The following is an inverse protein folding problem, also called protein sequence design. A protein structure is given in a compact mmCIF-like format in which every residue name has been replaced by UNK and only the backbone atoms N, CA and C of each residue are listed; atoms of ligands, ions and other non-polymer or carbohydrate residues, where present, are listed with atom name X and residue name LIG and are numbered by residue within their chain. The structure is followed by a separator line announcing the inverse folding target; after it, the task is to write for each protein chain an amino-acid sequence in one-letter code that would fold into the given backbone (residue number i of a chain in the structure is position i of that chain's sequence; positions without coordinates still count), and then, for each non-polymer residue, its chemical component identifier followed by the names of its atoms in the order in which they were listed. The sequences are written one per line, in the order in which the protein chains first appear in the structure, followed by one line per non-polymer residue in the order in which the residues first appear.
data_IF_310173631006
#
_entry.id   IF_310173631006
#
_cell.length_a   1.000
_cell.length_b   1.000
_cell.length_c   1.000
_cell.angle_alpha   90.00
_cell.angle_beta   90.00
_cell.angle_gamma   90.00
#
_symmetry.space_group_name_H-M   'P 1'
#
loop_
_entity.id
_entity.type
_entity.pdbx_description
1 polymer ?
#
# COMPACT_ATOMS: atom_id res chain seq x y z
N UNK A 1 -36.42 73.45 40.83
CA UNK A 1 -37.21 72.33 41.00
C UNK A 1 -38.10 72.83 39.76
N UNK A 2 -38.16 71.63 38.96
CA UNK A 2 -39.45 70.72 38.00
C UNK A 2 -40.58 71.69 37.61
N UNK A 3 -41.09 71.29 36.00
CA UNK A 3 -40.96 70.48 35.49
C UNK A 3 -41.65 71.60 33.84
N UNK A 4 -41.17 72.05 32.44
CA UNK A 4 -41.42 71.78 31.55
C UNK A 4 -41.44 71.10 30.85
N UNK A 5 -42.16 70.48 29.44
CA UNK A 5 -43.10 71.37 28.49
C UNK A 5 -43.85 69.86 27.71
N UNK A 6 -45.45 70.56 27.31
CA UNK A 6 -45.97 70.79 26.35
C UNK A 6 -46.05 70.69 25.06
N UNK A 7 -46.70 69.90 24.45
CA UNK A 7 -46.99 70.12 23.01
C UNK A 7 -47.04 71.08 21.77
N UNK A 8 -45.82 71.45 20.59
CA UNK A 8 -46.91 71.28 19.70
C UNK A 8 -46.13 71.71 18.35
N UNK A 9 -46.19 71.82 17.03
CA UNK A 9 -45.83 72.16 16.03
C UNK A 9 -44.46 71.58 15.07
N UNK A 10 -44.57 71.60 14.07
CA UNK A 10 -45.11 72.03 13.25
C UNK A 10 -45.16 71.01 11.40
N UNK A 11 -45.32 71.80 10.65
CA UNK A 11 -45.56 70.80 9.58
C UNK A 11 -44.61 71.74 8.37
N UNK A 12 -43.96 70.94 7.23
CA UNK A 12 -43.02 71.91 6.34
C UNK A 12 -42.23 70.60 5.61
N UNK A 13 -41.85 70.45 4.24
CA UNK A 13 -41.92 70.79 3.26
C UNK A 13 -41.57 70.21 1.94
N UNK A 14 -42.10 69.97 0.53
CA UNK A 14 -42.19 69.58 -0.40
C UNK A 14 -40.65 70.53 -1.57
N UNK A 15 -40.05 69.78 -2.13
CA UNK A 15 -40.18 68.56 -3.37
C UNK A 15 -38.58 67.91 -3.80
N UNK A 16 -38.51 67.67 -4.90
CA UNK A 16 -39.07 66.64 -5.94
C UNK A 16 -38.44 65.16 -6.13
N UNK A 17 -39.29 64.46 -7.03
CA UNK A 17 -39.11 63.28 -7.65
C UNK A 17 -37.90 63.24 -8.48
N UNK A 18 -36.83 61.90 -8.58
CA UNK A 18 -36.51 61.33 -9.39
C UNK A 18 -36.01 59.87 -8.72
N UNK A 19 -35.78 58.89 -9.83
CA UNK A 19 -35.49 57.40 -10.05
C UNK A 19 -36.43 56.45 -10.09
N UNK A 20 -36.91 56.04 -11.27
CA UNK A 20 -36.57 55.10 -11.65
C UNK A 20 -36.09 53.76 -10.82
N UNK A 21 -37.46 53.02 -10.52
CA UNK A 21 -37.13 51.51 -10.02
C UNK A 21 -37.45 50.34 -11.05
N UNK A 22 -36.56 50.48 -11.94
CA UNK A 22 -36.55 49.48 -12.86
C UNK A 22 -36.92 47.79 -12.03
N UNK A 23 -38.02 47.38 -12.46
CA UNK A 23 -38.64 46.16 -11.74
C UNK A 23 -37.67 44.84 -12.58
N UNK A 24 -36.64 44.89 -12.09
CA UNK A 24 -36.00 43.00 -12.55
C UNK A 24 -36.58 42.27 -12.11
N UNK A 25 -37.27 42.35 -12.91
CA UNK A 25 -37.77 40.24 -12.88
C UNK A 25 -36.91 39.51 -12.65
N UNK A 26 -36.60 39.39 -11.33
CA UNK A 26 -35.95 37.48 -11.79
C UNK A 26 -36.51 36.39 -12.31
N UNK A 27 -35.94 36.46 -13.69
CA UNK A 27 -36.32 35.53 -13.93
C UNK A 27 -35.58 33.91 -13.76
N UNK A 28 -36.05 32.82 -13.07
CA UNK A 28 -35.11 31.55 -12.57
C UNK A 28 -34.56 31.20 -13.74
N UNK A 29 -33.35 31.48 -13.78
CA UNK A 29 -32.05 30.83 -14.68
C UNK A 29 -32.12 29.33 -14.46
N UNK A 30 -32.85 28.42 -14.36
CA UNK A 30 -32.37 26.93 -14.35
C UNK A 30 -31.03 27.10 -14.99
N UNK A 31 -30.10 26.36 -14.83
CA UNK A 31 -28.45 26.16 -15.09
C UNK A 31 -28.85 25.13 -15.89
N UNK A 32 -28.46 25.32 -17.31
CA UNK A 32 -28.79 24.45 -18.18
C UNK A 32 -27.78 23.19 -18.03
N UNK A 33 -28.76 22.03 -17.36
CA UNK A 33 -27.99 20.64 -17.42
C UNK A 33 -27.51 20.35 -18.88
N UNK A 34 -26.26 20.38 -18.77
CA UNK A 34 -25.54 20.15 -20.04
C UNK A 34 -25.31 18.98 -19.56
N UNK A 35 -25.93 17.26 -20.48
CA UNK A 35 -25.82 16.11 -20.54
C UNK A 35 -23.78 15.80 -20.75
N UNK A 36 -23.15 15.08 -20.14
CA UNK A 36 -21.90 14.82 -20.02
C UNK A 36 -22.30 14.32 -21.27
N UNK A 37 -21.25 14.09 -22.39
CA UNK A 37 -21.19 13.41 -23.02
C UNK A 37 -20.57 12.28 -22.90
N UNK A 38 -20.93 11.28 -23.72
CA UNK A 38 -20.49 9.78 -23.31
C UNK A 38 -19.33 9.36 -22.69
N UNK A 39 -17.83 9.89 -23.64
CA UNK A 39 -16.98 9.84 -23.25
C UNK A 39 -16.63 10.40 -21.36
N UNK A 40 -16.97 11.93 -21.58
CA UNK A 40 -17.20 12.40 -20.17
C UNK A 40 -17.75 11.73 -19.10
N UNK A 41 -18.76 10.96 -19.79
CA UNK A 41 -19.51 9.73 -18.46
C UNK A 41 -18.68 8.72 -18.09
N UNK A 42 -18.02 7.81 -19.07
CA UNK A 42 -17.38 7.04 -18.78
C UNK A 42 -16.20 7.17 -18.15
N UNK A 43 -15.22 8.24 -18.50
CA UNK A 43 -14.03 8.58 -17.58
C UNK A 43 -14.56 9.05 -16.15
N UNK A 44 -16.02 10.23 -15.58
CA UNK A 44 -16.63 10.36 -14.46
C UNK A 44 -16.45 8.82 -13.51
N UNK A 45 -16.95 7.87 -14.40
CA UNK A 45 -17.68 6.68 -13.76
C UNK A 45 -15.88 5.79 -13.41
N UNK A 46 -15.32 5.62 -14.28
CA UNK A 46 -13.92 5.06 -14.08
C UNK A 46 -13.36 5.37 -13.13
N UNK A 47 -12.81 6.99 -12.84
CA UNK A 47 -12.43 7.60 -12.20
C UNK A 47 -12.80 7.97 -10.73
N UNK A 48 -14.10 7.75 -10.20
CA UNK A 48 -14.85 8.12 -9.22
C UNK A 48 -14.47 6.96 -8.23
N UNK A 49 -14.58 7.41 -6.83
CA UNK A 49 -14.47 6.19 -5.66
C UNK A 49 -15.39 5.05 -5.90
N UNK A 50 -15.26 4.42 -5.52
CA UNK A 50 -15.64 2.79 -5.37
C UNK A 50 -16.98 2.91 -4.24
N UNK A 51 -16.91 3.51 -3.21
CA UNK A 51 -18.31 3.73 -2.71
C UNK A 51 -19.35 4.76 -3.29
N UNK A 52 -18.80 5.46 -3.64
CA UNK A 52 -19.68 6.64 -4.50
C UNK A 52 -20.57 6.09 -5.93
N UNK A 53 -19.42 4.87 -6.95
CA UNK A 53 -19.65 4.26 -7.83
C UNK A 53 -20.87 3.61 -7.35
N UNK A 54 -20.59 2.60 -6.55
CA UNK A 54 -21.82 1.64 -5.90
C UNK A 54 -23.39 2.30 -5.57
N UNK A 55 -22.90 3.30 -5.04
CA UNK A 55 -24.42 4.50 -4.45
C UNK A 55 -24.66 4.73 -6.27
N UNK A 56 -24.33 5.02 -6.83
CA UNK A 56 -24.50 5.04 -8.49
C UNK A 56 -25.23 4.42 -8.96
N UNK A 57 -24.80 2.98 -9.12
CA UNK A 57 -25.04 2.02 -9.57
C UNK A 57 -26.59 1.72 -8.89
N UNK A 58 -26.35 1.45 -8.12
CA UNK A 58 -28.11 1.09 -7.35
C UNK A 58 -29.13 2.10 -7.84
N UNK A 59 -28.88 3.11 -8.02
CA UNK A 59 -29.86 4.53 -8.50
C UNK A 59 -29.89 4.67 -9.70
N UNK A 60 -29.02 4.15 -10.81
CA UNK A 60 -29.20 4.62 -12.16
C UNK A 60 -28.80 3.56 -13.05
N UNK A 61 -29.78 2.93 -13.57
CA UNK A 61 -29.30 1.74 -14.95
C UNK A 61 -28.18 2.11 -16.05
N UNK A 62 -28.92 2.72 -16.21
CA UNK A 62 -27.84 3.75 -17.80
C UNK A 62 -26.03 3.36 -16.97
N UNK A 63 -26.07 3.94 -15.81
CA UNK A 63 -24.47 3.35 -14.96
C UNK A 63 -24.09 2.08 -14.49
N UNK A 64 -25.50 1.60 -14.65
CA UNK A 64 -25.66 -0.08 -14.31
C UNK A 64 -24.39 -0.99 -15.49
N UNK A 65 -24.99 -0.23 -16.72
CA UNK A 65 -24.74 -0.96 -17.43
C UNK A 65 -23.04 -0.81 -17.77
N UNK A 66 -22.95 0.40 -17.56
CA UNK A 66 -22.03 1.04 -17.76
C UNK A 66 -20.51 0.91 -17.13
N UNK A 67 -20.85 0.58 -15.85
CA UNK A 67 -19.94 -0.39 -14.10
C UNK A 67 -19.33 -1.17 -14.64
N UNK A 68 -20.50 -2.49 -15.27
CA UNK A 68 -19.93 -3.37 -15.08
C UNK A 68 -18.90 -3.81 -16.17
N UNK A 69 -19.05 -2.60 -16.80
CA UNK A 69 -17.28 -2.51 -17.96
C UNK A 69 -16.44 -2.13 -17.93
N UNK A 70 -15.96 -1.13 -16.79
CA UNK A 70 -15.13 -0.46 -16.56
C UNK A 70 -14.45 -0.99 -15.27
N UNK A 71 -12.94 -0.51 -15.60
CA UNK A 71 -11.91 -1.17 -14.27
C UNK A 71 -12.04 -0.12 -12.91
N UNK A 72 -11.63 -0.64 -12.16
CA UNK A 72 -11.02 0.43 -10.62
C UNK A 72 -9.71 0.74 -10.70
N UNK A 73 -9.86 2.18 -10.22
CA UNK A 73 -8.36 2.49 -9.64
C UNK A 73 -8.51 2.60 -7.70
N UNK A 74 -8.19 1.91 -7.30
CA UNK A 74 -8.31 1.86 -6.01
C UNK A 74 -7.05 2.33 -5.19
N UNK A 75 -7.20 2.90 -4.55
CA UNK A 75 -6.25 3.62 -3.51
C UNK A 75 -5.68 2.54 -2.21
N UNK A 76 -6.71 2.39 -1.55
CA UNK A 76 -6.70 1.16 -1.14
C UNK A 76 -7.70 0.12 -0.76
N UNK A 77 -6.97 -0.84 -0.68
CA UNK A 77 -8.11 -2.18 -0.99
C UNK A 77 -7.07 -3.48 0.58
N UNK A 78 -8.55 -3.17 1.76
CA UNK A 78 -7.88 -3.95 2.69
C UNK A 78 -9.05 -5.14 3.25
N UNK A 79 -8.01 -6.55 2.96
CA UNK A 79 -9.29 -7.80 3.10
C UNK A 79 -8.19 -8.50 4.30
N UNK A 80 -9.51 -8.43 5.50
CA UNK A 80 -9.05 -9.38 6.77
C UNK A 80 -10.30 -10.85 7.06
N UNK A 81 -9.49 -11.66 6.76
CA UNK A 81 -10.40 -12.96 7.73
C UNK A 81 -10.12 -12.98 8.95
N UNK A 82 -11.58 -13.42 9.61
CA UNK A 82 -11.53 -13.65 10.96
C UNK A 82 -11.88 -14.92 11.06
N UNK A 83 -11.37 -15.60 11.97
CA UNK A 83 -11.11 -16.91 12.09
C UNK A 83 -11.80 -17.72 10.57
N UNK A 84 -12.84 -18.68 11.07
CA UNK A 84 -13.21 -19.61 9.95
C UNK A 84 -14.10 -19.11 8.75
N UNK A 85 -14.77 -18.33 9.58
CA UNK A 85 -16.63 -17.74 9.10
C UNK A 85 -16.50 -16.41 8.60
N UNK A 86 -15.81 -15.56 8.45
CA UNK A 86 -16.03 -14.10 8.05
C UNK A 86 -14.76 -13.67 7.10
N UNK A 87 -15.15 -12.88 6.41
CA UNK A 87 -14.43 -12.08 5.36
C UNK A 87 -14.93 -10.52 5.32
N UNK A 88 -13.74 -9.54 6.53
CA UNK A 88 -14.04 -7.92 5.79
C UNK A 88 -13.12 -7.54 4.77
N UNK A 89 -13.79 -6.90 3.89
CA UNK A 89 -13.47 -6.26 2.83
C UNK A 89 -13.49 -4.52 2.90
N UNK A 90 -12.51 -4.10 2.40
CA UNK A 90 -12.70 -2.61 2.92
C UNK A 90 -11.84 -2.05 1.51
N UNK A 91 -12.80 -1.02 0.58
CA UNK A 91 -12.37 -0.68 -0.84
C UNK A 91 -11.98 1.07 -0.36
N UNK A 92 -11.01 1.67 -0.12
CA UNK A 92 -11.06 3.28 0.18
C UNK A 92 -12.38 3.49 1.44
N UNK A 93 -13.13 4.25 0.73
CA UNK A 93 -14.56 4.45 2.16
C UNK A 93 -15.29 3.47 1.86
N UNK A 94 -15.23 2.71 1.43
CA UNK A 94 -16.62 1.72 1.35
C UNK A 94 -15.93 0.53 2.60
N UNK A 95 -16.86 -0.46 2.61
CA UNK A 95 -16.54 -2.23 3.76
C UNK A 95 -17.46 -2.62 3.08
N UNK A 96 -17.70 -3.85 3.09
CA UNK A 96 -18.25 -5.03 3.21
C UNK A 96 -17.99 -6.16 3.66
N UNK A 97 -19.35 -7.10 4.16
CA UNK A 97 -18.86 -8.55 5.00
C UNK A 97 -19.81 -7.95 6.42
N UNK A 98 -18.91 -8.87 7.83
CA UNK A 98 -19.34 -8.91 8.78
C UNK A 98 -18.63 -7.64 9.50
N UNK A 99 -19.51 -6.18 9.33
CA UNK A 99 -19.04 -4.60 9.96
C UNK A 99 -19.87 -4.51 11.17
N UNK A 100 -20.22 -5.62 11.55
CA UNK A 100 -21.28 -5.06 13.04
C UNK A 100 -21.00 -5.91 14.61
N UNK A 101 -20.92 -5.57 15.81
CA UNK A 101 -20.29 -5.60 16.98
C UNK A 101 -21.25 -6.99 17.01
N UNK A 102 -22.89 -7.65 16.20
CA UNK A 102 -23.50 -8.82 16.83
C UNK A 102 -22.91 -9.76 15.60
N UNK A 103 -21.96 -10.51 15.76
CA UNK A 103 -21.89 -11.73 15.06
C UNK A 103 -22.81 -13.02 15.29
N UNK A 104 -23.99 -12.93 14.24
CA UNK A 104 -24.91 -13.67 14.39
C UNK A 104 -25.83 -14.12 13.19
N UNK A 105 -25.30 -14.87 12.41
CA UNK A 105 -26.10 -16.14 11.39
C UNK A 105 -27.29 -15.90 10.80
N UNK A 106 -27.42 -14.58 9.91
CA UNK A 106 -28.05 -14.26 9.05
C UNK A 106 -27.92 -14.32 7.72
N UNK A 107 -26.96 -14.70 7.49
CA UNK A 107 -26.59 -14.60 5.72
C UNK A 107 -26.80 -13.66 5.01
N UNK A 108 -26.75 -12.39 5.86
CA UNK A 108 -26.83 -11.24 5.52
C UNK A 108 -25.60 -10.16 5.29
N UNK A 109 -24.97 -9.62 3.79
CA UNK A 109 -24.06 -8.95 3.51
C UNK A 109 -24.00 -7.47 4.22
N UNK A 110 -23.33 -6.75 4.89
CA UNK A 110 -23.47 -5.32 5.14
C UNK A 110 -22.79 -4.67 4.09
N UNK A 111 -22.93 -3.81 3.81
CA UNK A 111 -22.25 -2.48 2.39
C UNK A 111 -22.41 -1.76 3.59
N UNK A 112 -21.63 -0.89 3.65
CA UNK A 112 -21.13 0.34 4.60
C UNK A 112 -20.78 1.45 3.30
N UNK A 113 -21.09 2.87 3.84
CA UNK A 113 -20.36 3.69 3.08
C UNK A 113 -20.38 4.67 4.06
N UNK A 114 -20.14 6.07 4.16
CA UNK A 114 -20.19 7.21 4.98
C UNK A 114 -21.23 7.82 4.68
N UNK A 115 -21.62 7.73 6.27
CA UNK A 115 -23.90 8.14 6.78
C UNK A 115 -24.85 6.80 5.71
N UNK A 116 -24.14 5.61 5.20
CA UNK A 116 -25.17 4.30 5.09
C UNK A 116 -24.50 3.29 5.06
N UNK A 117 -25.65 2.81 5.77
CA UNK A 117 -25.59 1.50 5.96
C UNK A 117 -26.70 0.67 5.33
N UNK A 118 -26.28 -0.13 4.49
CA UNK A 118 -27.35 -1.20 3.50
C UNK A 118 -26.64 -2.45 3.89
N UNK A 119 -27.79 -3.35 4.27
CA UNK A 119 -28.13 -4.76 4.71
C UNK A 119 -28.44 -5.41 3.43
N UNK A 120 -28.15 -6.80 3.19
CA UNK A 120 -28.83 -7.68 1.77
C UNK A 120 -28.47 -8.79 2.70
N UNK A 121 -30.42 -9.81 3.20
CA UNK A 121 -29.95 -11.12 3.04
C UNK A 121 -29.41 -11.16 1.33
N UNK A 122 -28.87 -12.31 1.61
CA UNK A 122 -28.50 -13.25 1.00
C UNK A 122 -28.92 -14.66 0.96
N UNK A 123 -29.09 -15.50 0.08
CA UNK A 123 -29.34 -16.95 0.63
C UNK A 123 -28.31 -17.98 -0.08
N UNK A 124 -26.93 -17.28 0.59
CA UNK A 124 -25.38 -17.96 0.88
C UNK A 124 -24.99 -17.62 2.06
N UNK A 125 -23.91 -18.37 2.36
CA UNK A 125 -23.08 -18.04 3.71
C UNK A 125 -22.65 -16.34 3.87
N UNK A 126 -22.01 -15.83 4.32
CA UNK A 126 -21.68 -14.46 4.77
C UNK A 126 -20.36 -14.70 4.24
N UNK A 127 -19.75 -15.64 4.21
CA UNK A 127 -18.38 -15.94 3.75
C UNK A 127 -17.99 -15.80 2.13
N UNK A 128 -19.32 -16.93 1.27
CA UNK A 128 -19.58 -16.71 -0.03
C UNK A 128 -20.22 -15.57 -0.59
N UNK A 129 -20.70 -15.02 0.29
CA UNK A 129 -21.52 -14.02 -0.69
C UNK A 129 -19.89 -12.94 -0.93
N UNK A 130 -19.33 -12.46 0.30
CA UNK A 130 -18.33 -11.83 -0.06
C UNK A 130 -17.35 -12.03 -0.53
N UNK A 131 -17.02 -13.21 -0.27
CA UNK A 131 -16.13 -14.06 -1.47
C UNK A 131 -16.30 -13.87 -2.71
N UNK A 132 -18.00 -13.98 -3.26
CA UNK A 132 -17.93 -13.70 -4.57
C UNK A 132 -18.04 -12.45 -5.24
N UNK A 133 -18.45 -11.59 -4.03
CA UNK A 133 -18.35 -9.94 -4.21
C UNK A 133 -16.63 -9.34 -4.06
N UNK A 134 -16.14 -9.90 -3.69
CA UNK A 134 -14.36 -9.71 -3.89
C UNK A 134 -14.18 -9.78 -5.63
N UNK A 135 -14.45 -11.49 -5.79
CA UNK A 135 -14.21 -12.26 -7.20
C UNK A 135 -14.59 -11.16 -8.16
N UNK A 136 -16.00 -10.78 -8.54
CA UNK A 136 -16.43 -9.77 -9.27
C UNK A 136 -16.00 -8.30 -9.27
N UNK A 137 -15.53 -8.00 -8.53
CA UNK A 137 -14.86 -6.27 -8.35
C UNK A 137 -13.99 -6.36 -8.35
N UNK A 138 -13.01 -7.23 -8.31
CA UNK A 138 -11.26 -7.36 -8.29
C UNK A 138 -11.33 -7.82 -9.54
N UNK A 139 -11.52 -9.21 -9.84
CA UNK A 139 -11.64 -9.45 -11.56
C UNK A 139 -11.18 -8.60 -12.47
N UNK A 140 -11.94 -7.34 -12.31
CA UNK A 140 -12.21 -6.61 -13.60
C UNK A 140 -11.20 -6.93 -14.46
N UNK A 141 -11.06 -6.65 -15.48
CA UNK A 141 -9.67 -6.32 -16.55
C UNK A 141 -9.36 -4.73 -16.50
N UNK A 142 -8.65 -4.56 -16.46
CA UNK A 142 -7.63 -3.20 -15.84
C UNK A 142 -7.63 -2.68 -14.58
N UNK A 143 -8.25 -3.32 -13.55
CA UNK A 143 -8.32 -3.01 -12.09
C UNK A 143 -6.66 -2.82 -11.49
N UNK A 144 -6.62 -1.73 -11.45
CA UNK A 144 -5.34 -1.45 -10.74
C UNK A 144 -5.51 -1.35 -8.89
N UNK A 145 -4.49 -1.43 -8.11
CA UNK A 145 -4.68 -1.20 -6.74
C UNK A 145 -3.40 -0.71 -6.17
N UNK A 146 -3.72 0.74 -5.55
CA UNK A 146 -1.87 1.35 -5.71
C UNK A 146 -1.75 0.32 -3.94
N UNK A 147 -2.41 0.13 -3.09
CA UNK A 147 -1.98 -0.37 -1.84
C UNK A 147 -3.19 -1.87 -1.39
N UNK A 148 -2.80 -3.00 -1.39
CA UNK A 148 -3.57 -4.07 -0.69
C UNK A 148 -2.69 -4.68 0.14
N UNK A 149 -4.05 -4.49 1.34
CA UNK A 149 -3.33 -5.35 2.49
C UNK A 149 -4.36 -6.34 2.95
N UNK A 150 -3.89 -7.60 3.41
CA UNK A 150 -4.11 -9.03 3.64
C UNK A 150 -4.01 -9.10 4.83
N UNK A 151 -4.52 -9.43 5.63
CA UNK A 151 -4.28 -10.21 6.98
C UNK A 151 -5.37 -11.81 6.64
N UNK A 152 -4.61 -12.67 6.60
CA UNK A 152 -5.30 -14.25 6.84
C UNK A 152 -5.88 -14.32 5.07
N UNK A 153 -5.25 -14.61 4.15
CA UNK A 153 -5.68 -13.89 2.82
C UNK A 153 -6.40 -15.29 2.50
N UNK A 154 -7.55 -14.65 2.13
CA UNK A 154 -8.89 -15.55 1.69
C UNK A 154 -8.68 -15.95 0.23
N UNK A 155 -8.91 -17.58 -0.14
CA UNK A 155 -9.12 -18.42 -1.26
C UNK A 155 -9.68 -17.51 -2.20
N UNK A 156 -10.94 -15.92 -2.19
CA UNK A 156 -11.02 -15.46 -3.21
C UNK A 156 -9.94 -14.36 -4.06
N UNK A 157 -8.67 -14.01 -3.41
CA UNK A 157 -7.56 -13.55 -3.90
C UNK A 157 -6.86 -13.96 -4.41
N UNK A 158 -6.70 -15.35 -4.25
CA UNK A 158 -5.83 -16.29 -4.82
C UNK A 158 -6.39 -17.18 -6.43
N UNK A 159 -7.95 -16.91 -6.19
CA UNK A 159 -8.36 -17.11 -7.64
C UNK A 159 -9.11 -16.07 -8.15
N UNK A 160 -8.30 -14.53 -8.15
CA UNK A 160 -8.78 -13.78 -9.16
C UNK A 160 -7.88 -13.64 -10.27
N UNK A 161 -8.33 -13.03 -11.00
CA UNK A 161 -7.66 -12.94 -12.64
C UNK A 161 -6.02 -11.77 -12.15
N UNK A 162 -5.08 -11.92 -12.77
CA UNK A 162 -3.58 -11.30 -12.21
C UNK A 162 -3.98 -9.87 -11.85
N UNK A 163 -3.25 -9.61 -10.49
CA UNK A 163 -4.19 -8.24 -10.44
C UNK A 163 -2.89 -7.18 -10.83
N UNK A 164 -3.34 -5.93 -10.50
CA UNK A 164 -2.04 -4.58 -11.30
C UNK A 164 -1.70 -4.37 -9.67
N UNK A 165 -1.04 -4.29 -8.93
CA UNK A 165 -0.83 -3.95 -7.39
C UNK A 165 0.36 -3.36 -7.72
N UNK A 166 0.66 -2.34 -6.85
CA UNK A 166 1.90 -1.05 -6.44
C UNK A 166 2.40 -2.31 -5.24
N UNK A 167 1.67 -1.58 -4.07
CA UNK A 167 2.10 -1.58 -3.08
C UNK A 167 1.33 -3.14 -2.10
N UNK A 168 2.04 -3.83 -1.80
CA UNK A 168 1.19 -4.99 -0.89
C UNK A 168 1.91 -5.62 0.66
N UNK A 169 1.28 -5.62 1.38
CA UNK A 169 0.98 -5.83 3.06
C UNK A 169 0.77 -7.11 3.07
N UNK A 170 1.42 -8.09 3.10
CA UNK A 170 0.86 -9.38 3.71
C UNK A 170 1.06 -9.38 5.28
N UNK A 171 0.53 -9.57 5.94
CA UNK A 171 -0.13 -10.04 7.69
C UNK A 171 -0.77 -11.30 7.79
N UNK A 172 0.36 -11.83 8.95
CA UNK A 172 -0.36 -13.66 9.01
C UNK A 172 -0.79 -14.22 8.71
N UNK A 173 -0.48 -14.11 7.09
CA UNK A 173 -0.22 -15.27 6.14
C UNK A 173 -0.29 -16.83 6.38
N UNK A 174 -0.42 -17.78 6.26
CA UNK A 174 0.49 -19.35 5.83
C UNK A 174 1.00 -19.40 4.40
N UNK A 175 1.47 -20.14 4.09
CA UNK A 175 2.40 -20.73 3.31
C UNK A 175 1.86 -20.69 1.55
N UNK A 176 0.68 -21.38 2.00
CA UNK A 176 0.24 -21.79 0.51
C UNK A 176 -1.16 -20.17 0.42
N UNK A 177 -1.13 -19.75 1.50
CA UNK A 177 -2.20 -18.25 1.16
C UNK A 177 -1.43 -17.22 0.42
N UNK A 178 -0.58 -17.39 -0.25
CA UNK A 178 -0.06 -15.97 -1.05
C UNK A 178 -0.31 -15.78 -2.45
N UNK A 179 -0.54 -14.73 -2.27
CA UNK A 179 -1.08 -13.91 -4.15
C UNK A 179 -0.49 -14.23 -5.11
N UNK A 180 -0.49 -15.58 -5.52
CA UNK A 180 0.20 -15.96 -6.59
C UNK A 180 0.29 -15.19 -7.88
N UNK A 181 -0.34 -14.76 -8.39
CA UNK A 181 0.17 -13.92 -9.75
C UNK A 181 -0.31 -12.58 -9.48
N UNK A 182 0.52 -10.92 -9.66
CA UNK A 182 0.61 -9.96 -9.89
C UNK A 182 0.81 -10.34 -11.50
N UNK A 183 0.18 -9.10 -12.18
CA UNK A 183 0.58 -8.48 -13.35
C UNK A 183 1.73 -7.78 -13.90
N UNK A 184 2.81 -7.58 -12.52
CA UNK A 184 3.95 -7.31 -13.15
C UNK A 184 4.33 -7.42 -11.63
N UNK A 185 5.68 -7.40 -11.01
CA UNK A 185 6.22 -7.16 -10.20
C UNK A 185 5.89 -5.99 -9.18
N UNK A 186 5.40 -5.94 -7.91
CA UNK A 186 4.73 -5.31 -6.81
C UNK A 186 6.26 -4.16 -6.71
N UNK A 187 5.91 -3.12 -6.36
CA UNK A 187 6.88 -2.06 -5.89
C UNK A 187 7.31 -2.18 -4.68
N UNK A 188 6.61 -2.33 -3.68
CA UNK A 188 6.72 -2.37 -2.24
C UNK A 188 6.04 -3.62 -1.88
N UNK A 189 6.58 -4.44 -0.91
CA UNK A 189 6.51 -6.04 -0.21
C UNK A 189 6.40 -5.98 0.94
N UNK A 190 5.31 -5.79 2.19
CA UNK A 190 5.42 -5.88 3.60
C UNK A 190 5.01 -6.89 3.89
N UNK A 191 6.35 -8.05 4.67
CA UNK A 191 5.09 -9.60 5.14
C UNK A 191 6.38 -9.61 6.45
N UNK A 192 5.82 -10.56 7.33
CA UNK A 192 6.24 -11.39 8.50
C UNK A 192 7.29 -12.38 8.09
N UNK A 193 7.22 -12.91 6.61
CA UNK A 193 7.44 -14.46 6.43
C UNK A 193 8.93 -14.07 5.37
N UNK A 194 10.04 -15.25 5.35
CA UNK A 194 10.88 -15.09 4.48
C UNK A 194 10.35 -17.06 3.85
N UNK A 195 10.18 -16.79 2.66
CA UNK A 195 9.36 -18.00 2.05
C UNK A 195 10.13 -17.61 0.30
N UNK A 196 10.37 -18.66 -0.49
CA UNK A 196 10.35 -19.17 -1.69
C UNK A 196 8.77 -18.83 -2.33
N UNK A 197 8.85 -17.26 -2.88
CA UNK A 197 7.24 -17.25 -3.84
C UNK A 197 7.88 -16.35 -4.90
N UNK A 198 7.57 -16.87 -6.20
CA UNK A 198 7.88 -15.08 -7.21
C UNK A 198 7.35 -13.74 -7.26
N UNK A 199 6.01 -13.47 -6.46
CA UNK A 199 5.98 -12.12 -5.66
C UNK A 199 6.74 -11.25 -5.01
N UNK A 200 7.49 -12.11 -4.07
CA UNK A 200 8.62 -11.94 -3.03
C UNK A 200 10.02 -11.44 -4.26
N UNK A 201 10.25 -12.73 -4.36
CA UNK A 201 11.70 -12.78 -5.14
C UNK A 201 11.93 -11.75 -6.17
N UNK A 202 10.72 -11.10 -7.37
CA UNK A 202 10.94 -10.15 -8.31
C UNK A 202 10.08 -9.04 -7.48
N UNK A 203 9.77 -8.87 -6.27
CA UNK A 203 9.03 -7.20 -5.40
C UNK A 203 10.78 -6.37 -5.53
N UNK A 204 10.10 -5.14 -5.76
CA UNK A 204 11.56 -4.45 -6.35
C UNK A 204 12.00 -4.15 -4.86
N UNK A 205 11.43 -3.87 -3.49
CA UNK A 205 11.63 -3.37 -2.19
C UNK A 205 10.74 -4.44 -1.30
N UNK A 206 11.34 -5.19 -0.18
CA UNK A 206 10.82 -6.05 0.10
C UNK A 206 11.38 -5.80 1.81
N UNK A 207 9.94 -5.54 2.62
CA UNK A 207 10.34 -5.38 4.23
C UNK A 207 9.65 -6.42 4.81
N UNK A 208 10.76 -7.32 5.75
CA UNK A 208 10.25 -8.15 6.46
C UNK A 208 9.68 -7.53 8.10
N UNK A 209 8.75 -7.34 8.13
CA UNK A 209 8.67 -6.68 9.46
C UNK A 209 7.38 -7.82 10.10
N UNK A 210 7.29 -8.41 11.54
CA UNK A 210 6.43 -8.67 12.56
C UNK A 210 6.50 -8.33 13.81
N UNK A 211 5.61 -8.01 14.30
CA UNK A 211 5.56 -7.74 15.91
C UNK A 211 6.56 -8.56 16.70
N UNK A 212 7.04 -7.97 17.72
CA UNK A 212 7.59 -8.24 18.36
C UNK A 212 7.73 -9.29 19.11
N UNK A 213 6.28 -9.54 19.61
CA UNK A 213 6.18 -11.06 20.47
C UNK A 213 6.06 -12.29 19.32
N UNK A 214 6.43 -12.20 18.25
CA UNK A 214 6.67 -13.10 16.70
C UNK A 214 7.73 -13.04 16.75
N UNK A 215 8.65 -14.48 16.59
CA UNK A 215 9.66 -15.04 16.16
C UNK A 215 9.93 -14.87 14.42
N UNK A 216 10.50 -13.92 13.67
CA UNK A 216 10.96 -14.21 12.16
C UNK A 216 11.84 -14.99 12.33
N UNK A 217 11.91 -16.14 11.89
CA UNK A 217 13.02 -17.62 11.62
C UNK A 217 13.48 -16.94 10.29
N UNK A 218 15.25 -16.61 10.77
CA UNK A 218 15.77 -16.01 9.42
C UNK A 218 16.41 -17.26 8.74
N UNK A 219 15.83 -17.39 7.63
CA UNK A 219 16.41 -18.43 6.52
C UNK A 219 17.84 -17.60 5.45
N UNK A 220 18.70 -17.30 5.86
CA UNK A 220 19.54 -17.25 4.91
C UNK A 220 19.73 -17.64 3.45
N UNK A 221 19.48 -18.76 3.28
CA UNK A 221 19.46 -19.77 2.06
C UNK A 221 18.18 -19.03 1.14
N UNK A 222 16.79 -19.05 2.25
CA UNK A 222 16.20 -18.48 1.50
C UNK A 222 16.08 -16.82 0.63
N UNK A 223 16.25 -15.96 1.49
CA UNK A 223 17.06 -15.02 1.59
C UNK A 223 17.94 -14.63 0.12
N UNK A 224 18.61 -15.45 0.25
CA UNK A 224 19.61 -15.40 -0.36
C UNK A 224 19.94 -15.59 -2.24
N UNK A 225 18.08 -16.33 -2.52
CA UNK A 225 17.48 -16.30 -3.54
C UNK A 225 16.66 -15.12 -4.29
N UNK A 226 16.75 -14.25 -3.32
CA UNK A 226 15.61 -12.95 -3.55
C UNK A 226 16.46 -12.06 -4.44
N UNK A 227 15.59 -11.54 -5.60
CA UNK A 227 16.34 -10.64 -6.53
C UNK A 227 15.63 -8.97 -6.68
N UNK A 228 15.66 -9.09 -5.35
CA UNK A 228 14.88 -7.52 -5.26
C UNK A 228 15.77 -6.33 -5.43
N UNK A 229 15.53 -5.57 -5.48
CA UNK A 229 16.37 -4.08 -6.05
C UNK A 229 16.51 -3.72 -4.17
N UNK A 230 16.08 -3.68 -2.70
CA UNK A 230 16.23 -3.56 -1.67
C UNK A 230 15.35 -4.72 -0.66
N UNK A 231 16.25 -5.11 0.19
CA UNK A 231 15.76 -5.96 1.16
C UNK A 231 16.12 -5.45 2.47
N UNK A 232 15.21 -5.39 3.51
CA UNK A 232 14.94 -4.63 4.72
C UNK A 232 14.58 -5.53 5.69
N UNK A 233 15.13 -6.16 6.66
CA UNK A 233 14.82 -7.02 7.51
C UNK A 233 14.97 -6.27 9.01
N UNK A 234 13.49 -6.08 9.65
CA UNK A 234 13.67 -5.22 10.81
C UNK A 234 14.50 -6.19 12.02
N UNK A 235 14.40 -6.94 12.17
CA UNK A 235 14.74 -8.18 13.24
C UNK A 235 16.86 -8.06 13.22
N UNK A 236 17.25 -7.91 14.05
CA UNK A 236 18.53 -8.08 14.28
C UNK A 236 19.00 -9.64 13.67
N UNK A 237 20.19 -8.88 12.56
CA UNK A 237 20.93 -10.70 12.47
C UNK A 237 22.12 -10.90 13.33
N UNK A 238 22.19 -11.83 13.37
CA UNK A 238 23.36 -12.44 13.51
C UNK A 238 24.99 -12.40 13.03
N UNK A 239 26.18 -12.04 13.25
CA UNK A 239 27.49 -11.98 12.48
C UNK A 239 27.20 -13.08 11.67
N UNK A 240 26.74 -14.32 11.98
CA UNK A 240 26.99 -15.57 11.59
C UNK A 240 26.07 -15.76 10.45
N UNK A 241 24.97 -15.33 10.39
CA UNK A 241 23.34 -15.62 9.39
C UNK A 241 23.98 -14.64 8.38
N UNK A 242 24.92 -12.71 8.77
CA UNK A 242 25.30 -11.83 7.95
C UNK A 242 26.31 -12.61 7.06
N UNK A 243 27.06 -13.46 7.67
CA UNK A 243 28.40 -13.98 6.66
C UNK A 243 28.03 -15.10 5.35
N UNK A 244 26.54 -15.97 6.37
CA UNK A 244 26.08 -17.12 5.56
C UNK A 244 25.16 -16.40 4.60
N UNK A 245 25.00 -15.46 4.61
CA UNK A 245 24.06 -14.25 3.29
C UNK A 245 24.94 -14.01 2.64
N UNK A 246 26.15 -13.53 3.15
CA UNK A 246 27.21 -13.24 2.30
C UNK A 246 27.57 -13.88 1.40
N UNK A 247 28.35 -15.74 2.12
CA UNK A 247 28.32 -16.27 1.33
C UNK A 247 27.56 -16.76 -0.12
N UNK A 248 26.72 -16.81 0.05
CA UNK A 248 25.90 -17.13 -0.62
C UNK A 248 25.74 -16.60 -1.73
N UNK A 249 25.60 -15.40 -1.66
CA UNK A 249 25.14 -14.13 -2.59
C UNK A 249 26.46 -13.46 -3.40
N UNK A 250 27.75 -13.93 -2.61
CA UNK A 250 28.73 -14.31 -3.62
C UNK A 250 29.29 -15.11 -4.40
N UNK A 251 28.15 -15.78 -4.65
CA UNK A 251 28.54 -17.28 -5.11
C UNK A 251 27.24 -16.89 -6.57
N UNK A 252 26.58 -15.98 -6.82
CA UNK A 252 25.64 -15.72 -7.34
C UNK A 252 25.88 -14.80 -8.22
N UNK A 253 25.82 -15.00 -10.21
CA UNK A 253 26.04 -13.83 -10.99
C UNK A 253 25.10 -12.85 -11.53
N UNK A 254 24.13 -14.16 -10.68
CA UNK A 254 22.40 -13.52 -11.82
C UNK A 254 21.86 -11.92 -10.17
N UNK A 255 22.36 -11.59 -9.30
CA UNK A 255 22.16 -10.53 -8.07
C UNK A 255 22.18 -9.07 -9.34
N UNK A 256 20.97 -8.52 -8.82
CA UNK A 256 21.02 -7.27 -9.79
C UNK A 256 22.26 -6.26 -9.23
N UNK A 257 22.93 -5.58 -10.13
CA UNK A 257 23.78 -4.49 -9.50
C UNK A 257 23.00 -3.13 -8.73
N UNK A 258 23.59 -2.25 -7.92
CA UNK A 258 22.64 -1.83 -7.15
C UNK A 258 21.68 -2.23 -6.20
N UNK A 259 21.66 -3.22 -6.07
CA UNK A 259 20.99 -4.46 -4.87
C UNK A 259 21.76 -3.72 -3.52
N UNK A 260 20.80 -3.79 -2.32
CA UNK A 260 20.80 -3.62 -1.01
C UNK A 260 20.05 -4.02 -0.35
N UNK A 261 20.62 -5.24 0.62
CA UNK A 261 20.63 -5.77 2.14
C UNK A 261 20.20 -4.84 3.01
N UNK A 262 19.52 -5.00 4.08
CA UNK A 262 19.93 -3.72 5.64
C UNK A 262 19.36 -5.08 6.12
N UNK A 263 19.70 -4.63 7.39
CA UNK A 263 19.26 -5.30 9.02
C UNK A 263 20.03 -4.57 9.94
N UNK A 264 19.64 -4.85 10.51
CA UNK A 264 19.74 -4.43 12.46
C UNK A 264 20.93 -5.75 12.53
N UNK A 265 22.06 -5.43 13.18
CA UNK A 265 22.94 -6.73 13.83
C UNK A 265 23.29 -6.60 15.17
N UNK A 266 23.01 -7.98 15.39
CA UNK A 266 23.65 -8.51 17.15
C UNK A 266 24.68 -9.13 17.03
N UNK A 267 25.04 -8.25 18.20
CA UNK A 267 26.51 -8.36 18.99
C UNK A 267 27.99 -7.63 18.00
N UNK A 268 29.17 -8.53 17.85
CA UNK A 268 30.25 -7.34 17.53
C UNK A 268 30.81 -7.11 16.38
N UNK A 269 30.24 -5.69 15.39
CA UNK A 269 30.53 -6.22 14.48
C UNK A 269 32.45 -6.30 13.85
N UNK A 270 33.52 -6.09 14.91
CA UNK A 270 34.49 -6.97 14.78
C UNK A 270 34.76 -7.86 14.29
N UNK A 271 33.37 -8.64 15.45
CA UNK A 271 33.83 -10.40 15.00
C UNK A 271 33.67 -10.58 13.20
N UNK A 272 32.19 -10.06 13.29
CA UNK A 272 31.76 -9.89 11.50
C UNK A 272 32.54 -9.82 10.74
N UNK A 273 33.70 -8.62 10.61
CA UNK A 273 34.39 -8.03 9.54
C UNK A 273 36.08 -9.50 9.73
N UNK A 274 35.54 -9.92 11.38
CA UNK A 274 37.33 -10.89 11.20
C UNK A 274 36.65 -12.01 10.50
N UNK A 275 35.61 -12.86 10.13
CA UNK A 275 35.01 -13.75 10.11
C UNK A 275 34.87 -13.50 7.84
N UNK A 276 34.17 -12.73 7.70
CA UNK A 276 33.88 -12.12 6.64
C UNK A 276 35.80 -12.07 5.87
N UNK A 277 36.57 -11.43 6.46
CA UNK A 277 38.36 -11.94 6.04
C UNK A 277 38.50 -13.23 6.06
N UNK A 278 38.24 -14.28 7.06
CA UNK A 278 38.72 -15.41 7.03
C UNK A 278 38.20 -16.08 6.07
N UNK A 279 36.85 -16.34 6.06
CA UNK A 279 36.00 -17.10 5.07
C UNK A 279 35.76 -16.66 3.82
N UNK A 280 35.83 -15.26 3.59
CA UNK A 280 35.28 -14.87 2.58
C UNK A 280 36.11 -14.29 1.56
N UNK A 281 38.08 -14.17 2.00
CA UNK A 281 39.09 -13.46 1.75
C UNK A 281 38.31 -11.98 1.28
N UNK A 282 37.58 -11.52 2.49
CA UNK A 282 37.62 -10.16 2.33
C UNK A 282 38.19 -9.22 2.16
N UNK A 283 38.71 -8.35 2.10
CA UNK A 283 39.03 -6.92 2.26
C UNK A 283 38.62 -6.09 3.09
N UNK A 284 39.41 -5.96 4.41
CA UNK A 284 38.48 -4.65 5.11
C UNK A 284 39.26 -3.41 4.78
N UNK A 285 38.06 -2.22 5.46
CA UNK A 285 38.15 -1.29 5.24
C UNK A 285 37.48 -0.19 6.17
N UNK A 286 38.18 0.80 6.30
CA UNK A 286 37.52 2.11 7.29
C UNK A 286 37.41 3.22 6.59
N UNK A 287 36.24 3.51 6.25
CA UNK A 287 35.72 4.92 6.00
C UNK A 287 35.63 6.23 6.68
N UNK A 288 35.88 7.18 7.17
CA UNK A 288 35.44 8.49 7.23
C UNK A 288 33.90 8.92 6.59
N UNK A 289 32.89 8.10 7.69
CA UNK A 289 31.62 9.04 7.61
C UNK A 289 31.50 10.34 7.91
N UNK A 290 30.03 11.07 7.37
CA UNK A 290 30.05 12.17 6.82
C UNK A 290 30.23 12.85 8.73
N UNK A 291 29.86 12.26 9.81
CA UNK A 291 29.99 13.41 11.09
C UNK A 291 31.34 13.08 11.64
N UNK A 292 32.74 12.37 10.86
CA UNK A 292 33.67 11.59 11.15
C UNK A 292 33.72 10.49 12.29
N UNK A 293 32.45 9.62 11.98
CA UNK A 293 32.74 8.12 12.58
C UNK A 293 33.49 7.42 11.30
N UNK A 294 34.03 6.61 11.97
CA UNK A 294 34.79 5.42 11.64
C UNK A 294 33.51 4.44 10.94
N UNK A 295 33.24 4.09 9.98
CA UNK A 295 32.39 3.08 9.28
C UNK A 295 33.44 1.96 9.11
N UNK A 296 33.43 1.04 9.65
CA UNK A 296 33.41 -0.86 9.18
C UNK A 296 32.96 -1.20 7.88
N UNK A 297 34.12 -1.14 6.88
CA UNK A 297 33.42 -2.02 5.59
C UNK A 297 34.20 -3.22 4.92
N UNK A 298 34.01 -4.05 4.32
CA UNK A 298 34.54 -5.20 3.78
C UNK A 298 33.92 -5.23 2.55
N UNK A 299 35.12 -5.87 1.38
CA UNK A 299 35.08 -5.81 0.45
C UNK A 299 34.97 -7.36 -0.23
N UNK A 300 34.26 -8.05 -0.99
CA UNK A 300 33.83 -9.67 -1.10
C UNK A 300 33.90 -9.48 -2.79
N UNK A 301 35.02 -9.78 -3.77
CA UNK A 301 34.87 -10.31 -5.30
C UNK A 301 34.15 -11.73 -5.64
N UNK A 302 32.69 -11.24 -6.19
CA UNK A 302 32.20 -12.53 -7.08
C UNK A 302 32.88 -12.82 -8.12
N UNK A 303 32.90 -11.76 -8.92
CA UNK A 303 33.51 -12.01 -10.49
C UNK A 303 34.21 -10.38 -11.06
N UNK A 304 34.52 -10.74 -11.85
CA UNK A 304 35.24 -10.00 -12.83
C UNK A 304 34.88 -8.37 -13.08
N UNK A 305 33.16 -8.64 -12.76
CA UNK A 305 32.93 -7.49 -13.47
C UNK A 305 31.71 -7.21 -12.11
N UNK A 306 31.45 -7.74 -10.54
CA UNK A 306 30.89 -7.62 -9.46
C UNK A 306 31.74 -7.79 -8.22
N UNK A 307 31.18 -6.86 -7.29
CA UNK A 307 31.86 -7.07 -5.78
C UNK A 307 30.71 -6.74 -5.22
N UNK A 308 30.43 -7.75 -3.91
CA UNK A 308 29.95 -7.13 -2.73
C UNK A 308 30.48 -6.17 -1.67
N UNK A 309 29.66 -5.03 -1.04
CA UNK A 309 30.38 -4.47 -0.43
C UNK A 309 29.24 -4.70 0.76
N UNK A 310 30.10 -5.00 2.17
CA UNK A 310 29.32 -5.03 3.74
C UNK A 310 29.68 -3.66 4.81
N UNK A 311 28.70 -3.25 4.90
CA UNK A 311 29.26 -2.19 5.53
C UNK A 311 28.34 -1.62 7.32
N UNK A 312 29.05 -1.67 7.97
CA UNK A 312 28.03 -1.59 9.35
C UNK A 312 27.97 0.50 9.43
N UNK A 313 26.51 0.66 9.36
CA UNK A 313 25.99 1.80 8.55
C UNK A 313 24.61 1.86 9.96
N UNK A 314 24.66 3.16 11.05
CA UNK A 314 24.07 2.81 11.94
C UNK A 314 22.29 3.11 11.44
N UNK A 315 21.25 2.36 11.49
CA UNK A 315 21.32 1.69 12.62
C UNK A 315 21.53 -0.07 12.76
N UNK A 316 22.29 -0.37 11.56
CA UNK A 316 22.66 -2.05 11.49
C UNK A 316 23.87 -2.28 10.50
N UNK A 317 23.67 -3.20 9.44
CA UNK A 317 24.40 -3.82 8.36
C UNK A 317 24.14 -3.29 7.47
N UNK A 318 24.70 -2.93 5.98
CA UNK A 318 24.30 -2.87 5.02
C UNK A 318 25.10 -3.95 4.15
N UNK A 319 24.73 -4.52 3.02
CA UNK A 319 25.05 -5.33 1.95
C UNK A 319 24.94 -5.02 0.99
N UNK A 320 25.65 -4.67 -0.05
CA UNK A 320 25.78 -3.86 -1.76
C UNK A 320 26.00 -4.73 -2.57
N UNK A 321 25.40 -5.07 -3.87
CA UNK A 321 26.21 -5.21 -4.75
C UNK A 321 26.39 -4.18 -5.63
N UNK A 322 27.97 -4.13 -6.37
CA UNK A 322 28.30 -3.32 -7.00
C UNK A 322 28.91 -3.58 -8.41
N UNK A 323 28.88 -2.58 -9.21
CA UNK A 323 29.90 -2.97 -10.08
C UNK A 323 31.32 -3.05 -9.69
N UNK A 324 32.52 -3.85 -9.85
CA UNK A 324 33.77 -3.88 -9.50
C UNK A 324 34.41 -2.33 -9.92
N UNK A 325 35.17 -2.01 -8.94
CA UNK A 325 36.15 -0.88 -8.70
C UNK A 325 34.84 0.22 -8.15
N UNK A 326 33.71 0.49 -8.53
CA UNK A 326 32.58 1.75 -8.87
C UNK A 326 32.70 2.39 -6.92
N UNK A 327 32.58 1.58 -6.02
CA UNK A 327 31.93 2.03 -4.61
C UNK A 327 32.97 3.00 -4.02
N UNK A 328 34.15 3.55 -4.68
CA UNK A 328 35.27 4.25 -3.62
C UNK A 328 35.37 5.34 -4.35
N UNK A 329 35.06 5.43 -5.21
CA UNK A 329 35.01 7.59 -5.95
C UNK A 329 33.74 7.98 -5.42
N UNK A 330 32.62 7.40 -4.77
CA UNK A 330 30.83 8.02 -4.72
C UNK A 330 31.46 8.30 -3.11
N UNK A 331 31.41 9.31 -2.27
CA UNK A 331 31.68 9.62 -1.28
C UNK A 331 29.74 9.85 -0.82
N UNK A 332 29.57 8.84 -0.08
CA UNK A 332 28.35 9.25 0.80
C UNK A 332 28.16 10.41 1.21
#
# INVERSE_FOLDING_TARGET
MESKASKNQSKGAKPPSTESVAVLQQVPIKPPIKQLSYPSLVSVVEFISFGRRKQLYAKCPTIRKLEEKLPYHLESVKIETIGPGYIILKFDNFSTGDIGAHPGNRGEIEMWCPGKRVTRSTKLSLYEATEKFALYNLSRPGTTIKTLETEYTPKCILNCIPLTIENLIVDCNEWDEWINRTTRPVKTLQTGLIIRHDTIKYAKEVTVTRPSHLSIRIQTDILSEWNCESITIEKDLTYMEVVDYCRRVSKRTDRPIGSVFKSGLSGYSTELFQMLSRELNAKKMLLKGFFGNLIQCATIYINESTELHVCRMEPGIWIKVSARRTAIDQVF
#
